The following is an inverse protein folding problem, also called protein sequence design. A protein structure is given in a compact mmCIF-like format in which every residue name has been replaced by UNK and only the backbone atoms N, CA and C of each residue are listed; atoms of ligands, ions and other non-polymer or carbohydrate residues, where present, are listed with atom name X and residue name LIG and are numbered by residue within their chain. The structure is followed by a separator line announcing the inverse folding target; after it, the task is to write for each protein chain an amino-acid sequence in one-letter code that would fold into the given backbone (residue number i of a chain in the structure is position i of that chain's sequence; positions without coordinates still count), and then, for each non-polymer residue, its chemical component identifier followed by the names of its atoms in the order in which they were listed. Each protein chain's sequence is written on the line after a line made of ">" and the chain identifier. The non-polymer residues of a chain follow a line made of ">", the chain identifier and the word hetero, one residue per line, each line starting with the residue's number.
data_IF_332497132948
#
_entry.id   IF_332497132948
#
_cell.length_a   1.000
_cell.length_b   1.000
_cell.length_c   1.000
_cell.angle_alpha   90.00
_cell.angle_beta   90.00
_cell.angle_gamma   90.00
#
_symmetry.space_group_name_H-M   'P 1'
#
loop_
_entity.id
_entity.type
_entity.pdbx_description
1 polymer ?
#
# COMPACT_ATOMS: atom_id res chain seq x y z
N UNK A 1 -17.90 -15.59 -11.19
CA UNK A 1 -17.39 -14.14 -11.16
C UNK A 1 -16.42 -13.66 -12.62
N UNK A 2 -16.34 -12.71 -13.38
CA UNK A 2 -15.03 -12.05 -14.37
C UNK A 2 -13.71 -12.20 -13.37
N UNK A 3 -13.14 -12.60 -13.79
CA UNK A 3 -11.76 -12.74 -13.16
C UNK A 3 -11.02 -11.52 -14.11
N UNK A 4 -10.51 -10.28 -13.77
CA UNK A 4 -10.00 -9.03 -13.68
C UNK A 4 -8.71 -9.56 -13.63
N UNK A 5 -7.49 -9.33 -14.69
CA UNK A 5 -6.05 -9.41 -14.90
C UNK A 5 -5.47 -8.06 -14.84
N UNK A 6 -4.42 -7.94 -13.75
CA UNK A 6 -3.91 -6.47 -13.41
C UNK A 6 -2.55 -7.23 -14.06
N UNK A 7 -1.95 -6.30 -14.55
CA UNK A 7 -0.47 -6.81 -14.50
C UNK A 7 0.27 -6.17 -13.19
N UNK A 8 1.18 -6.85 -13.37
CA UNK A 8 2.14 -6.00 -11.56
C UNK A 8 4.09 -6.10 -12.20
N UNK A 9 4.12 -5.48 -12.22
CA UNK A 9 5.89 -5.16 -12.31
C UNK A 9 6.91 -4.72 -10.84
N UNK A 10 7.64 -5.57 -10.19
CA UNK A 10 8.19 -5.31 -9.39
C UNK A 10 9.51 -4.18 -10.15
N UNK A 11 9.79 -3.38 -8.84
CA UNK A 11 11.37 -2.32 -8.80
C UNK A 11 12.38 -3.58 -8.57
N UNK A 12 13.45 -2.92 -9.16
CA UNK A 12 14.51 -4.43 -8.89
C UNK A 12 15.10 -4.58 -7.36
N UNK A 13 14.84 -3.77 -6.31
CA UNK A 13 15.45 -3.39 -5.35
C UNK A 13 13.95 -3.97 -4.07
N UNK A 14 13.49 -4.55 -5.17
CA UNK A 14 11.92 -5.12 -4.20
C UNK A 14 11.36 -6.51 -4.62
N UNK A 15 12.50 -7.05 -5.23
CA UNK A 15 12.33 -8.33 -5.85
C UNK A 15 11.70 -9.28 -4.86
N UNK A 16 13.05 -9.44 -3.72
CA UNK A 16 12.56 -9.92 -2.47
C UNK A 16 10.79 -10.28 -2.23
N UNK A 17 10.76 -9.17 -1.89
CA UNK A 17 8.83 -8.75 -1.66
C UNK A 17 8.06 -10.00 -1.81
N UNK A 18 7.10 -10.30 -1.69
CA UNK A 18 5.69 -11.04 -2.48
C UNK A 18 4.81 -9.40 -3.16
N UNK A 19 4.47 -10.70 -4.19
CA UNK A 19 3.66 -9.55 -4.38
C UNK A 19 1.94 -9.83 -3.63
N UNK A 20 1.58 -8.83 -3.71
CA UNK A 20 0.01 -8.39 -2.70
C UNK A 20 -0.92 -9.42 -3.79
N UNK A 21 -1.38 -10.54 -2.75
CA UNK A 21 -2.54 -11.50 -3.25
C UNK A 21 -3.66 -11.57 -1.84
N UNK A 22 -4.84 -11.99 -1.97
CA UNK A 22 -5.80 -12.35 -1.23
C UNK A 22 -5.58 -13.62 -0.22
N UNK A 23 -5.46 -13.43 0.51
CA UNK A 23 -5.17 -14.09 1.82
C UNK A 23 -5.83 -15.53 2.31
N UNK A 24 -7.65 -15.22 1.82
CA UNK A 24 -8.54 -16.35 1.81
C UNK A 24 -9.53 -16.12 0.50
N UNK A 25 -10.72 -16.97 0.28
CA UNK A 25 -11.18 -16.99 -0.82
C UNK A 25 -12.32 -15.75 -0.62
N UNK A 26 -12.76 -15.43 0.55
CA UNK A 26 -13.43 -14.46 1.02
C UNK A 26 -12.84 -12.62 1.38
N UNK A 27 -11.69 -12.48 0.72
CA UNK A 27 -10.74 -11.71 1.24
C UNK A 27 -11.11 -10.28 0.09
N UNK A 28 -11.45 -8.94 0.28
CA UNK A 28 -11.86 -7.96 -0.37
C UNK A 28 -10.45 -7.37 -1.21
N UNK A 29 -9.87 -7.12 0.18
CA UNK A 29 -8.19 -6.62 -0.36
C UNK A 29 -7.37 -7.54 -0.41
N UNK A 30 -6.11 -6.78 -0.95
CA UNK A 30 -4.58 -7.52 -0.97
C UNK A 30 -3.90 -6.73 0.15
N UNK A 31 -3.10 -6.93 0.82
CA UNK A 31 -2.08 -6.22 1.35
C UNK A 31 -1.24 -6.01 0.66
N UNK A 32 -0.46 -4.80 1.40
CA UNK A 32 0.74 -4.08 -0.10
C UNK A 32 1.64 -4.02 1.17
N UNK A 33 3.00 -4.01 1.00
CA UNK A 33 4.29 -4.44 1.59
C UNK A 33 5.02 -3.34 1.32
N UNK A 34 5.79 -2.92 2.24
CA UNK A 34 6.86 -1.48 2.43
C UNK A 34 7.85 -1.64 1.55
N UNK A 35 8.41 -1.17 0.78
CA UNK A 35 9.82 -1.21 0.46
C UNK A 35 10.70 0.25 0.66
N UNK A 36 11.08 -0.13 2.10
CA UNK A 36 11.82 0.72 2.69
C UNK A 36 13.43 0.29 2.49
N UNK A 37 14.37 1.33 2.66
CA UNK A 37 15.73 0.66 3.17
C UNK A 37 15.92 1.16 4.66
N UNK A 38 16.01 -0.45 5.22
CA UNK A 38 15.74 -0.58 6.66
C UNK A 38 14.29 0.18 7.40
N UNK A 39 14.64 0.41 8.86
CA UNK A 39 13.51 0.88 9.52
C UNK A 39 13.35 2.46 8.89
N UNK A 40 12.00 2.25 8.77
CA UNK A 40 11.61 3.76 8.92
C UNK A 40 10.60 4.12 9.95
N UNK A 41 10.91 5.61 10.99
CA UNK A 41 10.27 6.11 11.99
C UNK A 41 9.32 7.00 11.04
N UNK A 42 7.94 6.90 11.64
CA UNK A 42 7.12 7.92 11.62
C UNK A 42 6.42 8.22 12.59
N UNK A 43 6.84 9.53 12.90
CA UNK A 43 6.45 10.06 13.73
C UNK A 43 5.17 10.51 14.72
N UNK A 44 4.68 10.99 15.51
CA UNK A 44 3.25 11.39 15.74
C UNK A 44 2.97 13.01 14.79
N UNK A 45 2.09 12.70 14.33
CA UNK A 45 1.29 14.22 13.31
C UNK A 45 2.29 14.13 11.94
N UNK A 46 3.24 13.24 11.88
CA UNK A 46 4.21 13.17 10.81
C UNK A 46 3.47 12.40 9.17
N UNK A 47 4.09 13.30 7.92
CA UNK A 47 3.12 12.62 7.02
C UNK A 47 4.59 11.80 5.84
N UNK A 48 4.67 10.83 5.75
CA UNK A 48 5.84 10.47 4.59
C UNK A 48 5.10 9.44 3.61
N UNK A 49 6.04 9.48 2.58
CA UNK A 49 5.53 8.87 1.15
C UNK A 49 6.10 7.42 1.41
N UNK A 50 5.64 6.30 1.18
CA UNK A 50 6.23 5.00 1.35
C UNK A 50 6.17 4.09 0.38
N UNK A 51 7.03 3.75 -0.53
CA UNK A 51 7.07 3.16 -1.60
C UNK A 51 6.27 1.57 -1.49
N UNK A 52 5.58 1.07 -2.05
CA UNK A 52 5.20 -0.62 -2.21
C UNK A 52 6.30 -1.57 -3.06
N UNK A 53 7.13 -0.69 -3.94
CA UNK A 53 8.10 -1.54 -4.57
C UNK A 53 7.63 -2.16 -5.85
N UNK A 54 6.06 -1.99 -5.88
CA UNK A 54 5.45 -2.55 -7.48
C UNK A 54 4.89 -0.88 -8.50
N UNK A 55 4.74 -1.59 -9.49
CA UNK A 55 4.13 -0.74 -10.78
C UNK A 55 2.88 -1.74 -10.82
N UNK A 56 1.73 -0.88 -11.26
CA UNK A 56 0.54 -1.53 -11.10
C UNK A 56 0.01 -1.22 -13.42
N UNK A 57 -0.33 -2.04 -13.96
CA UNK A 57 -1.01 -2.03 -14.77
C UNK A 57 -2.51 -2.25 -14.88
N UNK A 58 -3.64 -1.26 -14.50
CA UNK A 58 -5.17 -1.51 -14.36
C UNK A 58 -5.08 -1.40 -15.80
N UNK A 59 -6.66 -2.63 -15.76
CA UNK A 59 -7.56 -2.57 -17.41
C UNK A 59 -8.34 -1.44 -17.17
N UNK A 60 -8.38 -0.84 -18.74
CA UNK A 60 -9.16 0.31 -18.61
C UNK A 60 -10.78 -0.18 -17.78
N UNK A 61 -11.29 0.83 -17.42
CA UNK A 61 -12.66 0.70 -16.58
C UNK A 61 -12.76 0.60 -15.22
N UNK A 62 -11.81 0.25 -14.87
CA UNK A 62 -11.25 -0.02 -13.65
C UNK A 62 -10.56 0.80 -12.57
N UNK A 63 -10.16 0.73 -11.35
CA UNK A 63 -9.52 1.56 -10.52
C UNK A 63 -9.03 0.78 -9.45
N UNK A 64 -7.82 0.86 -8.81
CA UNK A 64 -7.69 0.24 -7.38
C UNK A 64 -7.74 1.52 -6.13
N UNK A 65 -8.07 0.73 -5.27
CA UNK A 65 -8.40 1.72 -4.50
C UNK A 65 -7.46 1.07 -3.17
N UNK A 66 -6.65 2.03 -2.44
CA UNK A 66 -5.58 1.94 -1.37
C UNK A 66 -6.42 2.40 -0.28
N UNK A 67 -6.43 1.16 0.51
CA UNK A 67 -7.67 1.44 1.88
C UNK A 67 -6.23 1.51 3.49
N UNK A 68 -6.49 1.60 4.30
CA UNK A 68 -6.06 1.61 5.76
C UNK A 68 -6.38 0.22 6.11
N UNK A 69 -5.27 -0.55 6.52
CA UNK A 69 -5.46 -1.85 7.56
C UNK A 69 -6.25 -1.25 8.97
N UNK A 70 -7.39 -1.82 9.18
CA UNK A 70 -8.36 -1.34 10.59
C UNK A 70 -7.73 -1.34 11.86
N UNK A 71 -6.40 -2.91 11.63
CA UNK A 71 -5.21 -3.26 12.94
C UNK A 71 -4.63 -1.76 12.91
N UNK A 72 -3.92 -1.45 12.00
CA UNK A 72 -2.92 -0.59 11.98
C UNK A 72 -3.64 0.88 12.90
N UNK A 73 -4.90 1.08 12.04
CA UNK A 73 -5.27 2.59 12.85
C UNK A 73 -6.15 2.30 13.74
N UNK A 74 -6.28 1.21 14.42
CA UNK A 74 -6.98 0.84 16.18
C UNK A 74 -6.15 1.23 16.83
N UNK A 75 -4.60 0.48 16.59
CA UNK A 75 -3.78 -0.20 17.58
C UNK A 75 -2.75 1.08 18.00
N UNK A 76 -2.56 1.77 16.60
CA UNK A 76 -1.30 2.61 16.58
C UNK A 76 -1.86 3.73 15.97
N UNK A 77 -3.26 4.03 15.41
CA UNK A 77 -3.14 6.30 15.23
C UNK A 77 -2.62 5.83 13.45
N UNK A 78 -2.25 4.38 12.70
CA UNK A 78 -1.59 4.68 11.40
C UNK A 78 -2.65 4.36 9.98
N UNK A 79 -2.36 6.11 9.47
CA UNK A 79 -3.37 5.73 8.28
C UNK A 79 -2.83 6.44 7.25
N UNK A 80 -3.68 6.21 5.67
CA UNK A 80 -3.43 7.34 4.63
C UNK A 80 -3.70 8.04 4.64
N UNK A 81 -3.47 9.55 4.50
CA UNK A 81 -3.80 10.74 4.34
C UNK A 81 -4.85 11.07 3.19
N UNK A 82 -5.36 10.17 2.18
CA UNK A 82 -5.46 10.20 0.90
C UNK A 82 -6.65 9.13 1.07
N UNK A 83 -6.57 8.51 1.95
CA UNK A 83 -7.63 7.32 2.00
C UNK A 83 -9.01 7.89 2.07
N UNK A 84 -9.95 6.60 0.80
CA UNK A 84 -9.36 5.52 0.01
C UNK A 84 -8.27 6.51 -1.35
N UNK A 85 -7.01 5.95 -1.77
CA UNK A 85 -6.37 6.16 -2.68
C UNK A 85 -6.27 5.78 -3.62
N UNK A 86 -6.73 6.66 -4.52
CA UNK A 86 -7.20 5.95 -6.22
C UNK A 86 -5.26 5.62 -7.15
N UNK A 87 -5.67 4.85 -7.76
CA UNK A 87 -4.83 3.95 -8.58
C UNK A 87 -5.73 4.22 -10.07
N UNK A 88 -5.91 4.60 -11.10
CA UNK A 88 -6.37 5.21 -12.17
C UNK A 88 -5.64 3.91 -13.20
N UNK A 89 -6.44 3.55 -14.09
CA UNK A 89 -6.23 2.84 -15.42
C UNK A 89 -5.07 3.32 -16.02
N UNK A 90 -4.79 4.39 -16.36
CA UNK A 90 -3.89 4.99 -16.70
C UNK A 90 -2.27 5.43 -15.78
N UNK A 91 -2.40 5.09 -14.81
CA UNK A 91 -1.52 5.50 -13.91
C UNK A 91 -0.33 4.11 -13.57
N UNK A 92 0.83 4.52 -14.40
CA UNK A 92 1.97 3.55 -14.47
C UNK A 92 3.16 3.88 -13.60
N UNK A 93 2.93 4.89 -12.40
CA UNK A 93 4.01 4.78 -11.48
C UNK A 93 4.31 4.14 -10.67
N UNK A 94 5.54 4.28 -9.56
CA UNK A 94 5.77 3.57 -8.66
C UNK A 94 4.36 3.55 -7.59
N UNK A 95 3.70 2.37 -7.33
CA UNK A 95 2.59 2.64 -5.99
C UNK A 95 3.42 3.06 -4.92
N UNK A 96 2.76 4.25 -4.34
CA UNK A 96 3.18 4.70 -2.56
C UNK A 96 2.22 4.75 -1.86
N UNK A 97 2.38 4.98 -0.64
CA UNK A 97 1.56 5.34 0.45
C UNK A 97 2.01 6.23 1.08
N UNK A 98 0.75 7.16 1.22
CA UNK A 98 0.78 8.46 1.70
C UNK A 98 0.60 8.44 3.78
N UNK A 99 1.51 7.80 3.78
CA UNK A 99 1.22 7.18 5.27
C UNK A 99 1.26 8.65 6.44
N UNK A 100 0.15 8.76 7.08
CA UNK A 100 0.56 9.10 8.62
C UNK A 100 0.15 8.63 10.03
N UNK A 101 0.54 9.78 11.12
CA UNK A 101 0.32 8.57 12.30
C UNK A 101 -0.18 9.61 13.24
N UNK A 102 -1.46 9.29 13.43
CA UNK A 102 -2.24 10.08 14.09
C UNK A 102 -2.39 9.32 15.69
N UNK A 103 -1.35 8.80 15.92
CA UNK A 103 -1.37 8.01 17.37
C UNK A 103 -0.22 8.98 18.08
N UNK A 104 0.25 8.59 19.58
CA UNK A 104 0.76 9.49 20.48
C UNK A 104 2.52 9.08 20.41
N UNK A 105 2.79 7.47 19.85
CA UNK A 105 3.68 6.80 19.92
C UNK A 105 4.25 7.17 18.64
N UNK A 106 5.60 7.10 18.26
CA UNK A 106 6.37 6.50 16.77
C UNK A 106 6.13 5.52 16.57
N UNK A 107 5.83 5.37 14.68
CA UNK A 107 5.07 3.81 14.92
C UNK A 107 6.42 3.96 13.96
N UNK A 108 7.01 2.90 13.89
CA UNK A 108 8.07 2.30 12.61
C UNK A 108 7.47 1.33 11.95
N UNK A 109 7.61 1.48 10.55
CA UNK A 109 7.61 0.64 9.33
C UNK A 109 9.02 -0.02 9.23
N UNK A 110 8.33 -1.17 8.62
CA UNK A 110 9.67 -2.40 8.09
C UNK A 110 9.17 -2.85 7.11
N UNK A 111 10.62 -3.32 6.26
CA UNK A 111 10.24 -3.99 5.15
C UNK A 111 9.30 -5.78 4.96
#
# INVERSE_FOLDING_TARGET
>A
MKSVKIAIKRKESAKDLPLPGYVTAGSSGMDLYADTEGELELFPGQIKLVSCGIYLGIPEGFEAEVRPRSGLALKHGVTLVNTPGTIDSDYRGLVGLIMTNLGKETFTIKR
#
